data_IF_568942271214
#
_entry.id   IF_568942271214
#
_cell.length_a   1.000
_cell.length_b   1.000
_cell.length_c   1.000
_cell.angle_alpha   90.00
_cell.angle_beta   90.00
_cell.angle_gamma   90.00
#
_symmetry.space_group_name_H-M   'P 1'
#
loop_
_entity.id
_entity.type
_entity.pdbx_description
1 polymer ?
#
# COMPACT_ATOMS: atom_id res chain seq x y z
N UNK A 1 -17.41 -39.94 -17.63
CA UNK A 1 -16.13 -38.64 -18.25
C UNK A 1 -16.45 -37.73 -17.37
N UNK A 2 -15.33 -37.68 -15.97
CA UNK A 2 -15.80 -36.73 -15.30
C UNK A 2 -14.66 -34.80 -15.75
N UNK A 3 -15.50 -33.99 -15.58
CA UNK A 3 -14.94 -33.22 -16.52
C UNK A 3 -13.66 -32.18 -15.30
N UNK A 4 -12.39 -32.36 -15.38
CA UNK A 4 -11.34 -31.89 -14.99
C UNK A 4 -11.72 -30.52 -13.70
N UNK A 5 -12.21 -30.40 -12.52
CA UNK A 5 -11.96 -29.15 -11.74
C UNK A 5 -10.66 -28.55 -12.04
N UNK A 6 -10.51 -28.03 -13.01
CA UNK A 6 -9.14 -26.86 -12.90
C UNK A 6 -9.31 -26.47 -11.65
N UNK A 7 -7.97 -27.05 -10.92
CA UNK A 7 -7.18 -25.97 -9.36
C UNK A 7 -7.43 -24.35 -9.80
N UNK A 8 -8.18 -24.04 -9.28
CA UNK A 8 -7.83 -22.33 -9.00
C UNK A 8 -7.31 -21.84 -7.83
N UNK A 9 -6.00 -21.65 -8.12
CA UNK A 9 -4.71 -21.69 -6.99
C UNK A 9 -5.45 -20.31 -6.12
N UNK A 10 -6.27 -19.77 -6.03
CA UNK A 10 -6.98 -18.42 -5.01
C UNK A 10 -7.77 -18.35 -4.20
N UNK A 11 -9.05 -19.81 -3.71
CA UNK A 11 -9.81 -19.21 -2.77
C UNK A 11 -10.10 -18.34 -1.55
N UNK A 12 -9.30 -18.07 -1.05
CA UNK A 12 -8.66 -17.87 0.34
C UNK A 12 -9.67 -16.21 0.39
N UNK A 13 -10.33 -16.20 1.28
CA UNK A 13 -10.70 -14.71 1.72
C UNK A 13 -9.72 -13.37 2.68
N UNK A 14 -9.11 -14.50 3.35
CA UNK A 14 -8.04 -13.63 4.06
C UNK A 14 -7.13 -14.32 3.66
N UNK A 15 -5.59 -13.63 3.49
CA UNK A 15 -3.98 -13.88 3.22
C UNK A 15 -3.80 -13.62 4.76
N UNK A 16 -2.90 -14.20 5.35
CA UNK A 16 -2.55 -13.80 6.73
C UNK A 16 -0.98 -13.72 6.28
N UNK A 17 -0.49 -14.41 5.46
CA UNK A 17 0.91 -13.66 4.92
C UNK A 17 0.95 -12.31 4.05
N UNK A 18 0.02 -12.31 3.43
CA UNK A 18 0.12 -10.53 3.02
C UNK A 18 -0.03 -9.36 4.07
N UNK A 19 -0.93 -9.76 5.20
CA UNK A 19 -1.10 -9.27 6.41
C UNK A 19 0.31 -8.73 7.13
N UNK A 20 1.33 -10.07 7.24
CA UNK A 20 3.11 -10.22 7.56
C UNK A 20 3.14 -9.33 6.45
N UNK A 21 3.47 -9.35 5.24
CA UNK A 21 4.24 -8.75 4.76
C UNK A 21 3.57 -6.93 4.44
N UNK A 22 2.72 -6.81 4.82
CA UNK A 22 2.28 -4.78 5.18
C UNK A 22 3.21 -4.92 6.58
N UNK A 23 3.30 -5.68 7.62
CA UNK A 23 4.33 -5.31 8.64
C UNK A 23 5.52 -5.07 8.27
N UNK A 24 6.23 -6.05 7.33
CA UNK A 24 7.47 -5.78 7.20
C UNK A 24 7.59 -4.42 5.81
N UNK A 25 6.49 -4.18 5.07
CA UNK A 25 6.88 -3.15 4.41
C UNK A 25 6.80 -1.67 5.42
N UNK A 26 5.71 -1.84 6.49
CA UNK A 26 5.53 -0.60 7.56
C UNK A 26 6.94 -0.38 8.06
N UNK A 27 7.89 -1.58 9.10
CA UNK A 27 8.94 -1.64 9.07
C UNK A 27 10.17 -1.00 8.25
N UNK A 28 10.13 -1.49 7.01
CA UNK A 28 11.08 -0.92 6.13
C UNK A 28 11.14 0.35 5.65
N UNK A 29 9.64 1.09 5.56
CA UNK A 29 9.58 2.47 5.52
C UNK A 29 9.33 3.05 7.15
N UNK A 30 9.86 2.72 8.49
CA UNK A 30 10.42 2.72 9.16
C UNK A 30 12.04 3.27 9.37
N UNK A 31 12.38 2.43 8.57
CA UNK A 31 13.92 1.97 8.58
C UNK A 31 14.46 2.97 7.36
N UNK A 32 13.91 3.26 6.36
CA UNK A 32 14.78 4.30 5.42
C UNK A 32 14.39 5.73 6.11
N UNK A 33 13.43 6.12 6.82
CA UNK A 33 13.07 7.15 7.43
C UNK A 33 14.41 7.26 8.35
N UNK A 34 14.65 6.39 9.65
CA UNK A 34 15.47 6.65 10.49
C UNK A 34 16.80 6.75 10.04
N UNK A 35 17.45 5.82 9.13
CA UNK A 35 18.57 5.88 8.23
C UNK A 35 18.88 7.15 8.10
N UNK A 36 17.85 7.89 6.95
CA UNK A 36 18.00 8.81 6.63
C UNK A 36 18.23 10.07 7.61
N UNK A 37 17.28 9.72 8.33
CA UNK A 37 17.73 11.09 9.21
C UNK A 37 18.44 10.43 10.54
N UNK A 38 19.60 9.68 10.48
CA UNK A 38 20.54 8.88 11.49
C UNK A 38 21.72 10.10 10.93
N UNK A 39 21.54 9.66 9.74
CA UNK A 39 23.04 10.58 8.91
C UNK A 39 24.15 8.83 9.09
N UNK A 40 23.66 8.13 9.58
CA UNK A 40 24.98 7.36 10.09
C UNK A 40 25.34 6.02 9.22
N UNK A 41 25.39 6.12 8.12
CA UNK A 41 25.24 4.74 7.91
C UNK A 41 26.71 5.37 6.54
N UNK A 42 27.21 4.46 6.49
CA UNK A 42 28.53 4.15 5.20
C UNK A 42 27.98 4.82 3.98
N UNK A 43 28.81 4.83 2.98
CA UNK A 43 28.39 5.15 1.50
C UNK A 43 27.47 4.14 1.13
N UNK A 44 28.24 2.74 1.18
CA UNK A 44 27.04 1.59 0.89
C UNK A 44 25.90 1.50 1.59
N UNK A 45 26.13 1.45 2.78
CA UNK A 45 25.13 0.97 3.63
C UNK A 45 23.91 2.39 3.61
N UNK A 46 24.39 3.21 3.06
CA UNK A 46 23.45 4.11 3.49
C UNK A 46 22.47 3.97 1.97
N UNK A 47 23.00 3.80 1.05
CA UNK A 47 22.18 3.40 -0.18
C UNK A 47 21.21 2.25 -0.54
N UNK A 48 21.44 1.49 0.64
CA UNK A 48 21.01 0.35 1.15
C UNK A 48 19.88 0.75 1.84
N UNK A 49 20.20 1.34 2.87
CA UNK A 49 18.99 1.47 4.33
C UNK A 49 17.91 2.59 3.21
N UNK A 50 18.50 3.48 2.85
CA UNK A 50 17.80 4.53 2.21
C UNK A 50 16.64 3.65 1.18
N UNK A 51 17.34 2.83 0.39
CA UNK A 51 16.31 2.72 -0.59
C UNK A 51 15.32 1.11 -0.07
N UNK A 52 15.06 0.86 0.57
CA UNK A 52 13.89 0.47 1.54
C UNK A 52 12.63 1.53 1.75
N UNK A 53 13.27 2.55 1.22
CA UNK A 53 11.67 3.29 0.29
C UNK A 53 10.72 2.67 -0.38
N UNK A 54 11.52 1.68 -1.64
CA UNK A 54 10.63 0.56 -1.94
C UNK A 54 9.45 -0.24 -1.57
N UNK A 55 9.60 -0.12 -0.16
CA UNK A 55 8.59 -0.82 0.78
C UNK A 55 7.14 0.30 0.51
N UNK A 56 7.32 1.42 0.09
CA UNK A 56 6.27 1.92 -0.54
C UNK A 56 5.79 1.60 -1.50
N UNK A 57 6.31 0.82 -2.51
CA UNK A 57 6.27 0.00 -3.96
C UNK A 57 5.41 -1.43 -3.09
N UNK A 58 5.67 -1.57 -2.34
CA UNK A 58 4.95 -3.06 -1.56
C UNK A 58 3.46 -2.91 -1.37
N UNK A 59 3.41 -1.82 -0.73
CA UNK A 59 2.07 -1.08 -0.28
C UNK A 59 1.13 -1.01 -1.91
N UNK A 60 1.71 -0.45 -2.52
CA UNK A 60 1.11 -0.04 -3.67
C UNK A 60 0.89 -1.21 -4.47
N UNK A 61 1.84 -2.49 -4.61
CA UNK A 61 1.21 -3.00 -4.93
C UNK A 61 0.16 -4.06 -4.44
N UNK A 62 0.09 -3.84 -3.18
CA UNK A 62 -1.13 -4.62 -1.88
C UNK A 62 -1.83 -4.52 -2.60
N UNK A 63 -2.66 -2.97 -2.53
CA UNK A 63 -3.69 -2.69 -2.58
C UNK A 63 -3.73 -2.56 -4.33
N UNK A 64 -2.82 -2.66 -5.10
CA UNK A 64 -3.25 -3.06 -6.31
C UNK A 64 -4.19 -4.19 -6.41
N UNK A 65 -3.06 -5.48 -6.01
CA UNK A 65 -3.83 -6.81 -5.97
C UNK A 65 -5.01 -6.88 -5.20
N UNK A 66 -4.83 -6.44 -3.35
CA UNK A 66 -6.13 -6.76 -3.26
C UNK A 66 -7.39 -6.38 -3.48
N UNK A 67 -7.35 -5.22 -3.96
CA UNK A 67 -8.78 -4.31 -4.72
C UNK A 67 -8.70 -5.10 -5.86
N UNK A 68 -8.05 -5.28 -6.83
CA UNK A 68 -8.39 -5.95 -8.13
C UNK A 68 -8.56 -7.37 -8.02
N UNK A 69 -8.37 -8.20 -7.23
CA UNK A 69 -8.74 -9.37 -7.22
C UNK A 69 -10.23 -10.07 -7.24
N UNK A 70 -10.74 -9.24 -6.54
CA UNK A 70 -12.59 -9.18 -6.68
C UNK A 70 -12.99 -8.84 -8.03
N UNK A 71 -12.34 -7.53 -8.62
CA UNK A 71 -12.66 -7.46 -10.04
C UNK A 71 -12.14 -8.87 -10.82
N UNK A 72 -11.28 -9.27 -11.28
CA UNK A 72 -10.44 -10.32 -11.67
C UNK A 72 -11.37 -11.25 -11.40
N UNK A 73 -11.52 -12.19 -10.81
CA UNK A 73 -12.70 -13.20 -10.00
C UNK A 73 -13.84 -12.69 -10.87
N UNK A 74 -14.48 -11.30 -10.74
CA UNK A 74 -15.81 -11.17 -11.14
C UNK A 74 -15.60 -11.33 -12.56
N UNK A 75 -14.87 -11.07 -13.71
CA UNK A 75 -14.56 -11.24 -15.15
C UNK A 75 -14.73 -12.11 -15.42
N UNK A 76 -14.29 -13.47 -14.54
CA UNK A 76 -14.15 -14.80 -14.93
C UNK A 76 -15.65 -15.89 -14.13
N UNK A 77 -16.69 -14.61 -13.39
CA UNK A 77 -17.36 -15.50 -13.05
C UNK A 77 -17.85 -16.35 -12.12
N UNK A 78 -16.79 -15.61 -11.31
CA UNK A 78 -16.17 -16.76 -10.09
C UNK A 78 -17.10 -16.01 -8.74
N UNK A 79 -17.64 -14.18 -9.38
CA UNK A 79 -18.52 -13.71 -8.03
C UNK A 79 -19.08 -12.78 -8.47
N UNK A 80 -20.12 -12.17 -7.81
CA UNK A 80 -20.72 -10.67 -8.10
C UNK A 80 -19.90 -9.85 -8.11
N UNK A 81 -20.17 -9.04 -8.76
CA UNK A 81 -18.98 -7.66 -9.41
C UNK A 81 -19.12 -6.69 -7.82
N UNK A 82 -18.25 -6.28 -7.60
CA UNK A 82 -18.00 -5.73 -6.24
C UNK A 82 -19.14 -4.23 -6.13
N UNK A 83 -19.50 -4.18 -5.36
CA UNK A 83 -20.80 -3.28 -5.68
C UNK A 83 -19.68 -1.33 -4.80
N UNK A 84 -19.67 -0.83 -5.74
CA UNK A 84 -18.97 0.50 -5.40
C UNK A 84 -19.30 1.60 -4.30
N UNK A 85 -20.36 1.49 -4.04
CA UNK A 85 -20.58 2.66 -2.77
C UNK A 85 -19.81 1.50 -1.77
N UNK A 86 -20.39 0.14 -1.48
CA UNK A 86 -19.76 -0.29 -0.24
C UNK A 86 -18.48 -0.22 -0.34
N UNK A 87 -17.50 -0.32 -1.40
CA UNK A 87 -15.87 -0.29 -1.55
C UNK A 87 -15.81 0.79 -0.89
N UNK A 88 -16.05 2.20 -1.45
CA UNK A 88 -15.30 3.75 -1.13
C UNK A 88 -16.17 3.79 0.57
N UNK A 89 -17.09 3.49 0.93
CA UNK A 89 -17.05 3.68 2.39
C UNK A 89 -16.11 2.61 3.23
N UNK A 90 -16.02 1.53 2.88
CA UNK A 90 -14.91 0.73 3.14
C UNK A 90 -13.55 1.43 3.07
N UNK A 91 -13.13 2.09 2.25
CA UNK A 91 -11.95 2.79 1.76
C UNK A 91 -11.90 3.80 3.05
N UNK A 92 -12.85 4.85 2.41
CA UNK A 92 -12.76 6.02 3.77
C UNK A 92 -13.21 5.43 5.47
N UNK A 93 -13.61 4.78 5.82
CA UNK A 93 -14.02 4.20 7.17
C UNK A 93 -12.07 3.64 7.72
N UNK A 94 -11.59 2.97 6.55
CA UNK A 94 -9.95 2.00 7.03
C UNK A 94 -9.39 3.02 6.94
N UNK A 95 -9.43 4.73 6.33
CA UNK A 95 -8.39 5.64 6.09
C UNK A 95 -8.25 7.05 6.91
N UNK A 96 -9.51 7.39 6.55
CA UNK A 96 -9.63 8.81 7.15
C UNK A 96 -9.92 9.39 8.56
N UNK A 97 -10.34 7.99 9.35
CA UNK A 97 -10.46 8.61 10.74
C UNK A 97 -9.22 8.69 11.38
N UNK A 98 -8.51 7.48 11.15
CA UNK A 98 -7.46 7.59 11.63
C UNK A 98 -5.92 8.65 11.20
N UNK A 99 -6.17 9.09 9.79
CA UNK A 99 -5.52 9.48 8.99
C UNK A 99 -5.48 11.33 9.65
N UNK A 100 -7.02 11.56 9.63
CA UNK A 100 -7.10 12.92 9.98
C UNK A 100 -6.71 13.49 11.54
N UNK A 101 -7.38 12.19 12.17
CA UNK A 101 -6.65 12.70 14.03
C UNK A 101 -5.09 12.78 13.85
N UNK A 102 -4.66 12.18 13.13
CA UNK A 102 -3.09 12.36 12.97
C UNK A 102 -2.55 13.46 12.42
N UNK A 103 -3.01 13.70 11.42
CA UNK A 103 -2.96 15.48 11.14
C UNK A 103 -3.33 16.70 11.86
N UNK A 104 -4.37 16.34 12.85
CA UNK A 104 -4.74 17.09 13.36
C UNK A 104 -3.87 17.07 14.63
N UNK A 105 -3.62 16.31 15.60
CA UNK A 105 -2.27 16.25 16.35
C UNK A 105 -0.84 16.36 15.83
N UNK A 106 -0.56 16.06 14.48
CA UNK A 106 1.01 16.56 14.41
C UNK A 106 0.52 17.98 14.31
N UNK A 107 -0.15 18.43 13.87
CA UNK A 107 -0.02 19.95 12.81
C UNK A 107 -0.68 21.17 14.35
N UNK A 108 -1.21 20.42 15.66
CA UNK A 108 -1.47 21.28 16.87
C UNK A 108 -0.26 20.86 17.58
N UNK A 109 0.38 19.83 18.00
CA UNK A 109 1.62 19.62 19.25
C UNK A 109 3.02 18.96 18.68
N UNK A 110 2.87 19.42 17.00
CA UNK A 110 4.57 19.07 16.64
C UNK A 110 5.46 20.41 16.74
N UNK A 111 5.84 20.53 17.37
CA UNK A 111 6.44 22.09 17.58
C UNK A 111 6.94 22.65 15.99
N UNK A 112 7.53 22.29 15.02
CA UNK A 112 8.09 22.46 13.80
C UNK A 112 6.83 22.55 13.11
N UNK A 113 5.39 22.03 13.43
CA UNK A 113 4.20 21.70 12.47
C UNK A 113 3.28 22.89 13.11
N UNK A 114 3.29 23.56 14.56
CA UNK A 114 2.07 24.37 15.01
C UNK A 114 1.54 25.48 14.66
N UNK A 115 2.56 26.26 13.65
CA UNK A 115 1.96 27.42 12.87
C UNK A 115 2.19 27.19 11.97
N UNK A 116 1.40 25.90 11.74
CA UNK A 116 0.69 25.74 9.48
C UNK A 116 0.06 26.82 9.21
N UNK A 117 0.23 27.18 8.21
CA UNK A 117 -1.21 28.17 7.81
C UNK A 117 -2.15 27.59 7.44
N UNK A 118 -3.51 28.16 7.22
CA UNK A 118 -4.10 27.55 6.42
C UNK A 118 -4.07 26.84 5.08
N UNK A 119 -3.61 26.85 4.12
CA UNK A 119 -3.71 26.05 2.95
C UNK A 119 -3.31 24.99 3.79
N UNK A 120 -2.19 24.99 4.54
CA UNK A 120 -1.25 23.77 4.81
C UNK A 120 -2.50 22.52 5.22
N UNK A 121 -3.08 23.01 6.77
CA UNK A 121 -4.37 22.53 7.06
C UNK A 121 -4.96 21.86 6.39
N UNK A 122 -5.86 22.85 5.37
CA UNK A 122 -6.34 22.41 4.10
C UNK A 122 -5.93 21.15 3.35
N UNK A 123 -4.51 21.41 2.79
CA UNK A 123 -4.18 20.51 1.64
C UNK A 123 -3.76 19.69 2.69
N UNK A 124 -3.25 19.02 3.64
CA UNK A 124 -3.82 17.99 4.11
C UNK A 124 -4.57 17.27 4.61
N UNK A 125 -5.46 18.14 4.88
CA UNK A 125 -6.71 17.66 5.78
C UNK A 125 -7.40 17.06 4.37
N UNK A 126 -7.44 17.26 3.36
CA UNK A 126 -8.57 16.68 2.07
C UNK A 126 -7.25 15.97 1.35
N UNK A 127 -6.17 15.52 1.52
CA UNK A 127 -5.43 14.76 1.10
C UNK A 127 -4.62 14.80 -0.38
N UNK A 128 -4.60 16.68 -0.16
CA UNK A 128 -4.03 17.45 -1.62
C UNK A 128 -2.92 17.85 -1.71
N UNK A 129 -1.92 17.82 -0.68
CA UNK A 129 -1.02 17.94 -0.37
C UNK A 129 0.20 18.19 -1.71
N UNK A 130 -0.15 16.67 -2.14
CA UNK A 130 0.84 16.43 -3.22
C UNK A 130 0.62 17.26 -4.56
N UNK A 131 -0.33 18.22 -4.53
CA UNK A 131 -0.23 19.07 -5.45
C UNK A 131 -0.18 20.57 -5.27
N UNK A 132 0.01 20.79 -4.03
CA UNK A 132 0.14 22.27 -2.96
C UNK A 132 1.50 22.45 -3.04
N UNK A 133 2.13 23.43 -3.05
CA UNK A 133 3.64 23.68 -3.19
C UNK A 133 3.94 23.50 -1.45
N UNK A 134 4.85 23.05 -1.11
CA UNK A 134 5.34 23.79 0.56
C UNK A 134 4.51 22.99 1.51
N UNK A 135 3.29 22.21 0.92
CA UNK A 135 2.61 21.52 2.29
C UNK A 135 2.83 19.84 2.57
N UNK A 136 3.51 19.73 2.65
CA UNK A 136 4.96 19.05 2.80
C UNK A 136 5.48 18.93 4.12
N UNK A 137 4.80 19.17 5.17
CA UNK A 137 5.43 19.69 6.28
C UNK A 137 6.40 18.55 7.12
N UNK A 138 6.92 19.13 8.06
CA UNK A 138 7.49 17.96 9.17
C UNK A 138 6.46 17.00 9.53
N UNK A 139 6.81 15.88 9.81
CA UNK A 139 6.12 15.17 10.63
C UNK A 139 4.77 14.07 9.38
N UNK A 140 4.62 15.15 8.55
CA UNK A 140 3.38 14.33 7.42
C UNK A 140 4.09 13.91 6.00
N UNK A 141 5.68 14.42 5.85
CA UNK A 141 6.08 14.07 4.43
C UNK A 141 5.80 12.92 3.62
N UNK A 142 5.75 12.07 4.72
CA UNK A 142 5.06 10.58 3.97
C UNK A 142 4.00 10.54 3.89
N UNK A 143 2.99 11.37 3.76
CA UNK A 143 1.58 11.54 3.45
C UNK A 143 1.74 11.78 2.18
N UNK A 144 2.50 11.97 1.30
CA UNK A 144 2.04 12.19 0.03
C UNK A 144 2.06 10.83 -0.80
N UNK A 145 2.40 9.55 -0.23
CA UNK A 145 1.83 8.22 -0.47
C UNK A 145 0.80 7.75 -0.59
N UNK A 146 0.07 8.38 0.52
CA UNK A 146 -1.49 8.04 0.98
C UNK A 146 -2.18 8.62 0.26
N UNK A 147 -2.45 10.03 -0.53
CA UNK A 147 -2.81 11.12 -1.47
C UNK A 147 -2.40 10.72 -2.70
N UNK A 148 -1.52 9.50 -3.41
CA UNK A 148 -1.06 8.73 -4.40
C UNK A 148 -2.29 7.54 -3.82
N UNK A 149 -2.44 6.89 -3.07
CA UNK A 149 -3.39 5.38 -3.06
C UNK A 149 -4.55 5.75 -3.04
N UNK A 150 -4.62 7.12 -2.04
CA UNK A 150 -6.54 7.14 -2.47
C UNK A 150 -6.86 8.02 -3.47
N UNK A 151 -6.01 8.54 -4.72
CA UNK A 151 -6.53 8.90 -5.93
C UNK A 151 -6.50 7.37 -6.58
N UNK A 152 -5.74 6.64 -5.97
CA UNK A 152 -5.74 5.39 -6.82
C UNK A 152 -7.30 4.59 -6.67
N UNK A 153 -7.53 4.94 -5.29
CA UNK A 153 -8.95 4.29 -4.82
C UNK A 153 -9.98 4.88 -5.63
N UNK A 154 -9.92 6.28 -5.78
CA UNK A 154 -10.77 7.04 -6.72
C UNK A 154 -10.91 6.95 -7.92
N UNK A 155 -9.63 6.17 -8.75
CA UNK A 155 -9.24 5.91 -10.29
C UNK A 155 -9.99 4.30 -10.20
N UNK A 156 -9.71 3.59 -9.38
CA UNK A 156 -10.40 2.25 -9.40
C UNK A 156 -11.52 1.95 -9.70
N UNK A 157 -12.75 2.28 -9.47
CA UNK A 157 -14.12 2.02 -10.03
C UNK A 157 -14.15 2.62 -11.49
N UNK A 158 -13.40 3.61 -12.02
CA UNK A 158 -13.40 3.70 -13.28
C UNK A 158 -12.91 2.95 -14.14
N UNK A 159 -11.40 2.76 -13.75
CA UNK A 159 -10.71 1.50 -14.24
C UNK A 159 -11.09 0.11 -14.55
N UNK A 160 -11.97 -0.31 -13.32
CA UNK A 160 -12.76 -1.41 -12.88
C UNK A 160 -14.20 -1.21 -14.32
N UNK A 161 -14.31 -0.12 -14.43
CA UNK A 161 -15.39 0.17 -15.69
C UNK A 161 -14.93 -0.35 -16.84
N UNK A 162 -14.22 0.65 -16.77
CA UNK A 162 -13.06 1.14 -18.38
C UNK A 162 -12.82 -1.10 -18.75
N UNK A 163 -12.79 -1.65 -17.85
CA UNK A 163 -12.16 -3.03 -17.52
C UNK A 163 -12.89 -4.21 -18.18
N UNK A 164 -14.29 -3.61 -18.02
CA UNK A 164 -15.63 -4.39 -18.60
C UNK A 164 -15.70 -4.44 -20.04
N UNK A 165 -15.11 -3.71 -20.68
CA UNK A 165 -15.04 -3.84 -22.29
C UNK A 165 -14.11 -4.40 -22.50
N UNK A 166 -13.32 -5.07 -22.47
CA UNK A 166 -12.22 -5.89 -22.56
C UNK A 166 -12.22 -7.27 -22.42
N UNK A 167 -12.14 -7.65 -23.45
CA UNK A 167 -11.88 -9.18 -23.44
C UNK A 167 -10.93 -9.58 -22.13
N UNK A 168 -11.07 -11.13 -21.32
CA UNK A 168 -10.37 -11.27 -20.20
C UNK A 168 -8.71 -11.83 -20.87
N UNK A 169 -8.73 -12.18 -22.22
CA UNK A 169 -7.16 -12.18 -22.34
C UNK A 169 -6.44 -11.05 -22.84
N UNK A 170 -7.48 -9.54 -22.73
CA UNK A 170 -6.36 -8.37 -23.02
C UNK A 170 -6.62 -7.85 -22.05
N UNK A 171 -6.89 -8.48 -20.47
CA UNK A 171 -6.72 -7.59 -19.32
C UNK A 171 -4.96 -7.40 -18.98
N UNK A 172 -4.45 -8.44 -18.57
CA UNK A 172 -3.38 -8.78 -18.66
C UNK A 172 -1.77 -7.66 -19.54
N UNK A 173 -2.58 -7.48 -20.78
CA UNK A 173 -1.39 -6.66 -21.16
C UNK A 173 -2.03 -5.20 -21.63
N UNK A 174 -3.16 -5.26 -21.60
CA UNK A 174 -3.63 -3.82 -21.21
C UNK A 174 -2.93 -2.92 -19.84
N UNK A 175 -3.01 -3.89 -18.58
CA UNK A 175 -2.76 -3.62 -17.29
C UNK A 175 -1.02 -3.15 -17.47
N UNK A 176 -0.67 -4.23 -18.25
CA UNK A 176 1.24 -3.68 -18.70
C UNK A 176 1.22 -2.95 -19.06
N UNK A 177 0.85 -2.42 -20.46
CA UNK A 177 0.72 -1.31 -21.24
C UNK A 177 0.36 -0.12 -20.48
N UNK A 178 -0.25 0.04 -19.67
CA UNK A 178 -0.39 1.07 -18.20
C UNK A 178 1.19 1.21 -17.71
N UNK A 179 1.24 -0.16 -17.41
CA UNK A 179 2.49 0.26 -16.40
C UNK A 179 3.59 0.78 -16.73
N UNK A 180 3.76 0.14 -18.30
CA UNK A 180 4.46 1.01 -19.29
C UNK A 180 4.52 2.45 -19.23
N UNK A 181 3.64 2.41 -19.87
CA UNK A 181 3.14 4.08 -19.66
C UNK A 181 3.42 5.12 -18.67
N UNK A 182 3.17 4.49 -17.52
CA UNK A 182 3.56 5.40 -16.23
C UNK A 182 5.04 5.72 -16.26
N UNK A 183 5.89 5.02 -16.67
CA UNK A 183 7.44 4.95 -16.66
C UNK A 183 7.72 6.51 -17.45
N UNK A 184 6.85 6.61 -18.75
CA UNK A 184 6.64 8.16 -19.48
C UNK A 184 6.12 9.24 -18.52
N UNK A 185 5.96 8.60 -17.47
CA UNK A 185 5.48 10.28 -16.61
C UNK A 185 6.35 11.56 -16.58
N UNK A 186 7.67 10.92 -16.52
CA UNK A 186 8.70 11.88 -16.23
C UNK A 186 8.92 12.61 -17.45
N UNK A 187 8.69 12.34 -19.00
CA UNK A 187 8.60 12.97 -20.32
C UNK A 187 7.67 13.78 -20.53
N UNK A 188 6.51 14.01 -19.89
CA UNK A 188 5.61 15.07 -20.09
C UNK A 188 6.03 16.37 -19.62
N UNK A 189 6.16 17.28 -20.53
CA UNK A 189 6.39 19.10 -19.99
C UNK A 189 5.78 19.91 -19.07
N UNK A 190 5.42 18.85 -17.91
CA UNK A 190 4.59 19.64 -17.05
C UNK A 190 5.42 21.00 -16.45
N UNK A 191 5.16 21.86 -15.85
CA UNK A 191 5.57 22.97 -15.51
C UNK A 191 4.92 22.73 -14.09
N UNK A 192 5.79 22.69 -13.06
CA UNK A 192 5.26 23.21 -11.84
C UNK A 192 5.69 24.05 -11.00
N UNK A 193 5.10 24.99 -10.03
CA UNK A 193 5.76 25.72 -8.90
C UNK A 193 6.57 25.18 -8.22
N UNK A 194 7.12 26.07 -8.07
CA UNK A 194 8.48 25.62 -6.90
C UNK A 194 8.20 24.84 -5.85
N UNK A 195 8.80 23.80 -5.25
CA UNK A 195 8.14 22.67 -4.23
C UNK A 195 6.72 21.84 -4.26
N UNK A 196 6.85 22.00 -5.65
CA UNK A 196 5.43 20.52 -6.15
C UNK A 196 6.51 19.88 -7.02
N UNK A 197 6.75 18.49 -6.96
CA UNK A 197 6.92 17.44 -7.73
C UNK A 197 6.19 16.60 -8.46
N UNK A 198 5.95 16.97 -9.31
CA UNK A 198 4.78 16.30 -10.78
C UNK A 198 5.23 14.62 -10.43
N UNK A 199 6.07 14.45 -10.61
CA UNK A 199 6.41 12.99 -9.93
C UNK A 199 6.12 12.17 -8.98
N UNK A 200 5.71 12.80 -7.98
CA UNK A 200 4.88 12.37 -7.11
C UNK A 200 3.43 11.91 -7.20
N UNK A 201 3.19 12.55 -8.10
CA UNK A 201 1.44 12.46 -8.54
C UNK A 201 1.05 10.74 -9.33
N UNK A 202 0.16 10.72 -9.22
CA UNK A 202 -0.71 9.13 -8.96
C UNK A 202 -0.16 8.55 -10.24
N UNK A 203 -0.27 8.80 -11.44
CA UNK A 203 0.00 8.41 -12.38
C UNK A 203 1.94 7.79 -12.60
N UNK A 204 2.52 8.34 -12.17
CA UNK A 204 3.77 8.51 -11.97
C UNK A 204 4.12 6.72 -11.68
N UNK A 205 3.17 6.56 -10.76
CA UNK A 205 3.52 4.76 -9.97
C UNK A 205 2.23 4.00 -10.09
N UNK A 206 1.41 4.33 -10.86
CA UNK A 206 0.64 3.23 -11.70
C UNK A 206 1.61 1.84 -11.92
N UNK A 207 2.74 1.81 -12.23
CA UNK A 207 3.17 0.61 -12.17
C UNK A 207 3.15 -0.46 -11.14
N UNK A 208 3.43 0.60 -9.66
CA UNK A 208 3.35 -0.29 -8.93
C UNK A 208 1.79 -1.10 -8.66
N UNK A 209 0.62 -0.19 -8.63
CA UNK A 209 -0.23 -0.67 -8.35
C UNK A 209 -0.31 -1.90 -9.60
N UNK A 210 -0.06 -1.61 -10.74
CA UNK A 210 -0.51 -2.28 -11.66
C UNK A 210 0.34 -4.28 -11.63
N UNK A 211 1.91 -3.78 -10.69
CA UNK A 211 2.31 -4.88 -10.13
C UNK A 211 1.89 -6.10 -9.18
N UNK A 212 0.74 -5.07 -8.61
CA UNK A 212 -0.62 -6.11 -7.79
C UNK A 212 -1.66 -6.46 -8.70
N UNK A 213 -1.90 -5.68 -9.14
CA UNK A 213 -3.19 -6.12 -10.25
C UNK A 213 -2.86 -7.32 -11.45
N UNK A 214 -1.98 -7.21 -11.60
CA UNK A 214 -1.12 -8.40 -12.59
C UNK A 214 -1.34 -9.84 -11.69
N UNK A 215 -0.85 -9.43 -10.69
CA UNK A 215 -0.60 -10.86 -9.85
C UNK A 215 -1.92 -11.22 -9.36
N UNK A 216 -3.60 -10.38 -9.26
CA UNK A 216 -4.20 -10.75 -8.95
C UNK A 216 -4.76 -11.06 -9.88
N UNK A 217 -5.04 -10.93 -11.61
CA UNK A 217 -5.32 -11.20 -12.84
C UNK A 217 -4.68 -12.77 -12.29
N UNK A 218 -3.33 -13.25 -12.22
CA UNK A 218 -2.51 -13.92 -12.37
C UNK A 218 -3.50 -15.51 -11.26
N UNK A 219 -3.80 -14.99 -10.15
CA UNK A 219 -4.66 -15.55 -8.85
C UNK A 219 -5.82 -16.76 -9.64
N UNK A 220 -6.65 -15.99 -10.81
CA UNK A 220 -7.35 -16.85 -11.20
C UNK A 220 -7.02 -16.67 -12.53
N UNK A 221 -5.94 -17.30 -12.63
CA UNK A 221 -5.81 -17.85 -14.15
C UNK A 221 -5.00 -19.19 -13.99
N UNK A 222 -5.43 -19.75 -15.32
CA UNK A 222 -4.34 -21.50 -15.14
C UNK A 222 -3.20 -21.00 -14.72
N UNK A 223 -2.63 -22.49 -14.23
CA UNK A 223 -1.32 -22.62 -13.81
C UNK A 223 -0.38 -22.61 -15.09
N UNK A 224 0.44 -21.32 -15.15
CA UNK A 224 1.23 -21.10 -15.81
C UNK A 224 2.86 -20.74 -15.90
N UNK A 225 3.65 -20.39 -16.80
CA UNK A 225 5.15 -20.28 -16.14
C UNK A 225 5.59 -19.32 -15.10
N UNK A 226 4.68 -18.27 -15.17
CA UNK A 226 4.71 -17.16 -14.18
C UNK A 226 4.24 -18.03 -12.97
N UNK A 227 3.51 -18.77 -12.63
CA UNK A 227 3.22 -19.28 -11.32
C UNK A 227 4.68 -20.47 -11.35
N UNK A 228 4.91 -20.74 -12.09
CA UNK A 228 6.25 -21.84 -11.77
C UNK A 228 7.31 -20.80 -11.54
N UNK A 229 8.18 -19.82 -12.35
CA UNK A 229 8.69 -18.83 -11.42
C UNK A 229 8.39 -18.58 -10.33
N UNK A 230 7.31 -17.93 -9.52
CA UNK A 230 6.86 -17.70 -8.43
C UNK A 230 6.92 -18.70 -7.59
N UNK A 231 6.89 -20.10 -8.24
CA UNK A 231 6.97 -21.42 -6.95
C UNK A 231 8.31 -21.13 -6.71
N UNK A 232 9.89 -21.07 -7.61
CA UNK A 232 10.98 -21.32 -7.13
C UNK A 232 11.27 -19.90 -6.52
N UNK A 233 11.13 -20.36 -5.56
CA UNK A 233 11.37 -19.12 -4.42
C UNK A 233 12.95 -18.29 -4.22
N UNK A 234 14.05 -19.19 -4.72
CA UNK A 234 15.43 -18.67 -5.15
C UNK A 234 15.42 -17.70 -6.50
N UNK A 235 14.91 -18.05 -7.39
CA UNK A 235 14.85 -17.48 -8.91
C UNK A 235 14.15 -15.75 -8.72
N UNK A 236 12.88 -16.21 -7.69
CA UNK A 236 12.07 -15.26 -7.84
C UNK A 236 12.82 -14.19 -6.63
N UNK A 237 13.54 -14.57 -5.46
CA UNK A 237 14.55 -13.88 -4.57
C UNK A 237 15.36 -13.28 -5.60
N UNK A 238 16.27 -14.09 -6.32
CA UNK A 238 16.91 -13.29 -7.26
C UNK A 238 16.69 -12.10 -8.22
N UNK A 239 15.91 -12.42 -8.62
CA UNK A 239 14.61 -11.11 -9.21
C UNK A 239 14.65 -10.30 -8.26
N UNK A 240 14.10 -10.11 -7.10
CA UNK A 240 13.80 -9.37 -6.46
C UNK A 240 14.99 -8.70 -6.14
N UNK A 241 15.98 -9.40 -5.72
CA UNK A 241 17.72 -9.19 -5.14
C UNK A 241 18.29 -7.84 -5.91
N UNK A 242 18.69 -8.87 -6.93
CA UNK A 242 18.97 -7.77 -8.14
C UNK A 242 17.91 -6.82 -8.67
N UNK A 243 17.29 -6.68 -8.58
CA UNK A 243 16.14 -5.58 -8.67
C UNK A 243 16.90 -4.16 -7.44
N UNK A 244 16.68 -4.79 -6.42
CA UNK A 244 16.61 -4.18 -5.19
C UNK A 244 18.43 -3.54 -5.34
N UNK A 245 19.26 -4.34 -5.77
CA UNK A 245 20.63 -3.78 -5.74
C UNK A 245 20.95 -2.91 -6.83
N UNK A 246 19.99 -3.24 -7.94
CA UNK A 246 19.75 -2.31 -9.28
C UNK A 246 19.67 -0.59 -8.71
N UNK A 247 18.54 -0.58 -7.95
CA UNK A 247 17.85 0.52 -7.15
C UNK A 247 18.68 1.01 -6.43
N UNK A 248 19.56 0.55 -5.52
CA UNK A 248 20.38 0.66 -4.60
C UNK A 248 21.86 1.41 -5.38
N UNK A 249 21.87 0.85 -6.80
CA UNK A 249 22.84 1.50 -7.09
C UNK A 249 22.76 3.04 -7.75
N UNK A 250 23.73 3.84 -7.82
CA UNK A 250 23.84 5.19 -8.70
C UNK A 250 22.88 5.62 -9.79
N UNK A 251 22.52 4.31 -10.51
CA UNK A 251 21.72 4.18 -11.35
C UNK A 251 20.27 4.66 -11.63
N UNK A 252 19.40 4.79 -10.15
CA UNK A 252 18.59 4.87 -9.93
C UNK A 252 18.11 6.42 -8.92
N UNK A 253 19.33 7.17 -8.95
CA UNK A 253 19.41 8.12 -8.19
C UNK A 253 20.44 8.24 -7.51
N UNK A 254 20.74 10.09 -7.57
CA UNK A 254 21.85 10.40 -6.09
C UNK A 254 21.72 10.06 -5.17
N UNK A 255 22.68 9.69 -3.96
CA UNK A 255 22.47 9.68 -2.51
C UNK A 255 22.52 10.78 -1.90
N UNK A 256 22.28 11.94 -2.32
CA UNK A 256 21.84 13.45 -1.77
C UNK A 256 20.70 14.28 -2.30
N UNK A 257 20.28 14.76 -1.43
CA UNK A 257 18.72 15.66 -1.97
C UNK A 257 18.82 16.36 -3.84
N UNK A 258 19.94 15.92 -4.26
CA UNK A 258 19.48 16.33 -5.62
C UNK A 258 18.66 15.82 -6.51
N UNK A 259 17.85 16.71 -7.23
CA UNK A 259 16.85 16.32 -7.86
C UNK A 259 17.13 14.96 -8.72
N UNK A 260 16.69 13.93 -8.85
CA UNK A 260 16.91 12.87 -9.73
C UNK A 260 16.57 12.99 -11.50
N UNK A 261 17.38 12.47 -12.34
CA UNK A 261 17.41 12.59 -13.43
C UNK A 261 16.00 11.33 -14.21
N UNK A 262 15.59 12.02 -14.57
CA UNK A 262 14.52 11.13 -15.23
C UNK A 262 14.83 9.97 -15.26
N UNK A 263 16.11 9.39 -16.34
CA UNK A 263 16.42 8.10 -16.28
C UNK A 263 16.32 7.35 -14.87
N UNK A 264 17.10 7.97 -14.11
CA UNK A 264 16.90 7.46 -12.48
C UNK A 264 15.35 7.12 -12.21
N UNK A 265 14.17 8.22 -12.21
CA UNK A 265 13.08 7.59 -11.81
C UNK A 265 12.44 6.56 -12.50
N UNK A 266 12.82 6.59 -13.56
CA UNK A 266 12.25 5.27 -14.53
C UNK A 266 12.92 4.04 -13.96
N UNK A 267 13.86 4.02 -13.69
CA UNK A 267 15.03 3.10 -13.24
C UNK A 267 14.25 2.61 -12.05
N UNK A 268 14.26 3.45 -11.03
CA UNK A 268 13.70 3.55 -9.47
C UNK A 268 12.35 2.73 -9.70
N UNK A 269 11.42 3.59 -10.20
CA UNK A 269 10.07 3.55 -10.30
C UNK A 269 9.74 1.46 -10.89
N UNK A 270 10.95 1.49 -12.12
CA UNK A 270 10.71 0.25 -12.71
C UNK A 270 11.28 -0.96 -12.03
N UNK A 271 11.97 -0.69 -11.04
CA UNK A 271 12.59 -1.67 -9.78
C UNK A 271 11.82 -1.90 -9.01
N UNK A 272 11.17 -0.87 -8.78
CA UNK A 272 10.16 -0.62 -7.53
C UNK A 272 9.00 -1.72 -8.08
N UNK A 273 8.33 -1.63 -8.90
CA UNK A 273 7.32 -2.40 -8.98
C UNK A 273 7.83 -3.94 -9.20
N UNK A 274 9.05 -4.31 -9.51
CA UNK A 274 9.94 -5.70 -10.20
C UNK A 274 9.93 -6.22 -8.40
N UNK A 275 10.56 -5.63 -7.53
CA UNK A 275 10.47 -5.48 -6.13
C UNK A 275 9.22 -6.18 -5.33
N UNK A 276 8.17 -5.20 -5.60
CA UNK A 276 7.20 -5.63 -5.11
C UNK A 276 6.38 -6.75 -5.75
N UNK A 277 6.46 -6.61 -6.97
CA UNK A 277 5.62 -8.12 -7.65
C UNK A 277 6.75 -9.61 -6.82
N UNK A 278 8.30 -9.99 -6.83
CA UNK A 278 8.61 -10.31 -6.66
C UNK A 278 8.61 -11.01 -5.13
N UNK A 279 8.08 -9.75 -4.39
CA UNK A 279 7.87 -10.15 -2.81
C UNK A 279 6.74 -10.75 -2.69
N UNK A 280 5.54 -10.70 -3.40
CA UNK A 280 4.38 -10.26 -3.47
C UNK A 280 3.90 -12.13 -4.32
N UNK A 281 4.38 -12.30 -5.16
CA UNK A 281 4.81 -13.25 -6.14
C UNK A 281 4.14 -14.60 -5.38
N UNK A 282 5.18 -15.10 -4.64
CA UNK A 282 5.16 -16.45 -3.62
C UNK A 282 4.31 -16.60 -2.70
N UNK A 283 3.74 -15.11 -2.21
CA UNK A 283 2.96 -15.57 -1.30
C UNK A 283 1.43 -15.65 -1.83
N UNK A 284 1.04 -15.01 -3.56
CA UNK A 284 -0.47 -15.17 -3.46
C UNK A 284 -0.32 -15.99 -4.88
N UNK A 285 0.55 -16.25 -5.71
CA UNK A 285 0.58 -17.81 -6.46
C UNK A 285 1.01 -19.19 -6.26
N UNK A 286 1.87 -19.19 -4.76
CA UNK A 286 2.51 -20.37 -4.22
C UNK A 286 0.45 -21.13 -3.60
N UNK A 287 0.99 -22.62 -4.43
CA UNK A 287 -0.51 -23.54 -3.51
C UNK A 287 -0.57 -23.12 -2.65
N UNK A 288 -2.40 -22.76 -2.38
CA UNK A 288 -3.29 -22.52 -1.22
C UNK A 288 -2.51 -22.97 0.32
N UNK A 289 -2.14 -24.17 -0.06
CA UNK A 289 -1.56 -25.01 1.16
C UNK A 289 -0.54 -24.82 1.80
N UNK A 290 0.32 -24.08 1.17
CA UNK A 290 1.79 -23.57 1.66
C UNK A 290 1.48 -22.66 2.76
N UNK A 291 2.00 -23.11 3.73
CA UNK A 291 2.10 -22.53 4.97
C UNK A 291 3.09 -21.47 5.11
N UNK A 292 2.79 -19.92 5.65
CA UNK A 292 4.01 -19.13 5.75
C UNK A 292 4.11 -19.17 6.97
N UNK A 293 4.67 -19.66 7.65
CA UNK A 293 4.93 -20.25 9.28
C UNK A 293 5.45 -18.19 10.11
N UNK A 294 6.66 -17.50 9.06
CA UNK A 294 6.79 -16.07 9.82
C UNK A 294 5.60 -14.74 9.59
N UNK A 295 5.71 -14.88 8.29
CA UNK A 295 4.31 -13.91 7.99
C UNK A 295 3.25 -14.61 8.31
N UNK A 296 2.71 -15.77 8.43
CA UNK A 296 1.27 -15.85 8.68
C UNK A 296 0.78 -15.81 10.14
N UNK A 297 2.19 -15.80 11.05
CA UNK A 297 2.54 -16.23 12.49
C UNK A 297 1.10 -14.80 13.21
N UNK A 298 0.67 -15.45 14.42
CA UNK A 298 -0.28 -14.57 15.06
C UNK A 298 0.56 -12.81 15.09
N UNK A 299 1.71 -12.79 15.58
CA UNK A 299 2.69 -11.83 15.76
C UNK A 299 2.57 -10.96 14.34
N UNK A 300 2.76 -11.38 13.32
CA UNK A 300 3.35 -10.49 12.11
C UNK A 300 1.67 -9.94 11.74
N UNK A 301 0.99 -11.23 11.55
CA UNK A 301 -0.68 -10.46 11.61
C UNK A 301 -1.01 -9.46 12.42
N UNK A 302 -0.50 -9.48 13.53
CA UNK A 302 -0.81 -8.30 14.12
C UNK A 302 -0.14 -7.22 14.41
N UNK A 303 0.72 -7.21 14.18
CA UNK A 303 1.72 -6.09 13.24
C UNK A 303 1.37 -5.63 12.15
N UNK A 304 0.77 -6.28 10.90
CA UNK A 304 0.06 -6.21 9.96
C UNK A 304 -1.16 -5.32 10.31
N UNK A 305 -1.65 -5.71 11.12
CA UNK A 305 -3.24 -5.27 11.59
C UNK A 305 -2.91 -3.44 11.61
N UNK A 306 -1.14 -3.19 12.38
CA UNK A 306 -1.06 -2.27 13.23
C UNK A 306 -0.47 -1.05 11.82
N UNK A 307 -0.05 -1.99 10.91
CA UNK A 307 0.97 -1.13 9.86
C UNK A 307 0.63 -0.13 9.31
N UNK A 308 -0.68 0.10 9.34
CA UNK A 308 -1.33 1.18 8.75
C UNK A 308 -1.15 2.60 9.61
N UNK A 309 -1.26 2.00 11.19
CA UNK A 309 -1.05 3.01 12.33
C UNK A 309 0.30 3.44 12.65
N UNK A 310 1.07 2.52 12.22
CA UNK A 310 2.73 2.93 12.15
C UNK A 310 3.30 3.60 11.41
N UNK A 311 3.13 3.09 9.92
CA UNK A 311 2.36 3.91 8.69
C UNK A 311 2.43 5.84 8.93
N UNK A 312 1.03 5.90 9.53
CA UNK A 312 1.17 7.34 10.00
C UNK A 312 1.57 8.11 10.74
N UNK A 313 1.88 7.17 11.85
CA UNK A 313 2.10 8.05 12.95
C UNK A 313 4.00 8.06 13.21
N UNK A 314 4.54 7.09 12.18
CA UNK A 314 6.36 6.83 12.30
C UNK A 314 6.96 8.03 12.63
N UNK A 315 6.43 9.08 11.26
CA UNK A 315 7.49 10.21 11.69
C UNK A 315 7.18 11.25 12.76
N UNK A 316 6.72 11.37 13.42
CA UNK A 316 6.51 12.43 14.41
C UNK A 316 6.76 10.99 15.67
N UNK A 317 6.40 9.71 15.65
CA UNK A 317 7.48 9.01 16.66
C UNK A 317 9.11 9.34 16.92
N UNK A 318 9.52 9.53 15.41
CA UNK A 318 11.11 9.82 15.29
C UNK A 318 11.19 11.45 15.54
N UNK A 319 10.32 12.06 15.29
CA UNK A 319 10.82 13.30 16.01
C UNK A 319 10.48 13.37 17.39
N UNK A 320 10.01 12.92 17.65
CA UNK A 320 9.94 12.84 19.46
C UNK A 320 10.68 12.07 20.19
N UNK A 321 11.64 11.04 19.45
CA UNK A 321 12.88 10.09 19.69
C UNK A 321 14.11 11.02 19.83
N UNK A 322 14.33 11.75 18.72
CA UNK A 322 15.11 12.67 18.76
C UNK A 322 16.08 13.34 20.51
N UNK A 323 14.81 14.08 20.79
CA UNK A 323 14.92 14.95 22.24
C UNK A 323 15.13 13.96 23.52
N UNK A 324 14.37 12.96 23.04
CA UNK A 324 14.27 11.65 24.26
C UNK A 324 15.53 11.33 24.44
N UNK A 325 16.63 11.10 23.16
CA UNK A 325 17.95 10.50 23.45
C UNK A 325 18.82 11.55 23.43
N UNK A 326 18.58 12.94 23.71
CA UNK A 326 19.31 13.91 23.84
C UNK A 326 20.22 14.44 22.78
N UNK A 327 19.84 14.01 21.54
CA UNK A 327 20.28 14.19 19.98
C UNK A 327 19.22 14.94 18.97
N UNK A 328 20.00 15.75 18.10
CA UNK A 328 19.89 16.56 16.94
C UNK A 328 19.58 15.80 15.81
N UNK A 329 18.91 16.26 14.72
CA UNK A 329 18.98 15.46 13.60
C UNK A 329 20.22 15.59 13.16
N UNK A 330 20.61 14.27 12.15
CA UNK A 330 21.41 13.76 11.61
C UNK A 330 23.07 13.40 12.49
N UNK A 331 22.60 13.01 13.87
CA UNK A 331 23.20 12.88 14.55
C UNK A 331 22.22 11.99 15.66
N UNK A 332 22.88 10.52 15.41
CA UNK A 332 22.08 9.34 16.46
C UNK A 332 22.63 8.13 16.01
N UNK A 333 22.53 7.35 16.96
CA UNK A 333 22.84 5.92 16.34
C UNK A 333 21.38 5.45 15.66
N UNK A 334 21.61 4.67 14.79
CA UNK A 334 20.72 3.48 13.76
C UNK A 334 19.70 2.79 14.08
N UNK A 335 20.67 2.24 15.32
CA UNK A 335 19.86 1.16 15.90
C UNK A 335 18.93 1.36 16.84
N UNK A 336 19.52 2.20 17.98
CA UNK A 336 19.39 2.84 19.20
C UNK A 336 17.60 3.78 18.52
N UNK A 337 17.94 4.84 17.38
CA UNK A 337 17.04 5.77 16.85
C UNK A 337 15.98 4.70 16.20
N UNK A 338 16.11 3.31 15.82
CA UNK A 338 15.04 2.47 14.65
C UNK A 338 14.54 1.67 16.06
N UNK A 339 15.09 0.78 16.98
CA UNK A 339 14.52 0.24 18.04
C UNK A 339 12.94 1.13 18.81
N UNK A 340 13.87 2.58 19.46
CA UNK A 340 12.52 3.96 19.86
C UNK A 340 11.51 4.10 19.05
N UNK A 341 12.12 4.81 17.80
CA UNK A 341 10.94 4.54 16.53
C UNK A 341 10.07 3.75 16.64
N UNK A 342 10.31 2.42 16.36
CA UNK A 342 9.54 0.96 16.36
C UNK A 342 8.75 1.21 17.27
N UNK A 343 9.20 0.87 18.45
CA UNK A 343 8.42 1.05 19.99
C UNK A 343 7.50 1.92 20.04
N UNK A 344 7.85 3.26 20.06
CA UNK A 344 7.13 4.49 20.05
C UNK A 344 5.69 4.25 19.22
N UNK A 345 6.35 3.82 17.48
CA UNK A 345 5.71 3.84 16.48
C UNK A 345 4.18 3.06 16.88
N UNK A 346 4.65 1.67 16.96
CA UNK A 346 3.56 0.20 17.00
C UNK A 346 2.97 0.99 18.19
N UNK A 347 3.39 1.71 19.31
CA UNK A 347 2.41 1.94 20.47
C UNK A 347 1.18 3.03 20.11
N UNK A 348 1.95 3.91 19.76
CA UNK A 348 1.16 5.05 19.22
C UNK A 348 -0.29 4.04 18.11
N UNK A 349 0.99 3.47 17.02
CA UNK A 349 -0.21 2.51 16.04
C UNK A 349 -1.47 2.00 17.01
N UNK A 350 -0.82 1.29 18.13
CA UNK A 350 -1.92 0.46 18.46
C UNK A 350 -2.99 1.26 19.38
N UNK A 351 -2.72 2.15 19.78
CA UNK A 351 -3.91 3.22 20.51
C UNK A 351 -4.33 3.57 19.40
N UNK A 352 -4.30 4.19 18.09
CA UNK A 352 -4.91 4.43 17.32
C UNK A 352 -6.05 3.43 16.54
N UNK A 353 -5.59 2.50 16.69
CA UNK A 353 -6.30 1.17 16.13
C UNK A 353 -7.20 0.68 16.84
N UNK A 354 -6.90 0.90 18.01
CA UNK A 354 -7.81 0.77 19.32
C UNK A 354 -9.39 1.58 19.63
N UNK A 355 -8.71 2.63 19.42
CA UNK A 355 -9.62 3.85 20.04
C UNK A 355 -10.52 4.44 18.54
N UNK A 356 -9.68 4.53 17.27
CA UNK A 356 -10.22 5.51 16.10
C UNK A 356 -10.81 4.26 14.90
N UNK A 357 -9.72 3.50 14.42
CA UNK A 357 -9.95 2.59 13.14
C UNK A 357 -10.88 1.10 13.27
N UNK A 358 -10.84 0.62 14.59
CA UNK A 358 -11.24 -0.46 15.05
C UNK A 358 -12.73 0.05 15.23
N UNK A 359 -13.26 0.79 16.23
CA UNK A 359 -14.62 1.32 16.15
C UNK A 359 -15.18 1.70 14.73
N UNK A 360 -14.56 2.71 14.27
CA UNK A 360 -15.52 3.10 12.95
C UNK A 360 -15.46 1.95 12.51
N UNK A 361 -14.07 0.87 11.84
CA UNK A 361 -14.84 0.18 11.04
C UNK A 361 -16.30 -1.08 11.51
N UNK A 362 -16.35 -1.54 12.76
CA UNK A 362 -16.75 -2.14 13.46
C UNK A 362 -18.68 -1.33 13.24
N UNK A 363 -18.60 0.42 13.58
CA UNK A 363 -19.39 1.05 12.98
C UNK A 363 -20.53 0.75 12.02
N UNK A 364 -19.50 1.00 10.96
CA UNK A 364 -19.85 0.51 9.31
C UNK A 364 -20.52 -0.54 9.09
N UNK A 365 -19.84 -1.80 9.42
CA UNK A 365 -19.91 -3.23 9.30
C UNK A 365 -21.68 -3.39 10.10
N UNK A 366 -21.54 -3.04 11.63
CA UNK A 366 -23.28 -3.06 11.95
C UNK A 366 -23.91 -2.37 11.14
N UNK A 367 -23.88 -1.18 10.76
CA UNK A 367 -24.74 -0.27 10.38
C UNK A 367 -25.31 -1.00 8.52
N UNK A 368 -24.32 -1.97 7.91
CA UNK A 368 -24.52 -2.68 6.79
C UNK A 368 -25.47 -4.23 7.09
N UNK A 369 -25.01 -4.73 7.90
CA UNK A 369 -25.88 -5.80 8.61
C UNK A 369 -26.89 -5.57 9.02
N UNK A 370 -27.23 -4.03 9.45
CA UNK A 370 -28.49 -3.50 10.33
C UNK A 370 -29.33 -3.04 8.71
N UNK A 371 -29.27 -2.79 7.72
CA UNK A 371 -29.25 -2.38 6.51
C UNK A 371 -29.99 -3.48 5.47
N UNK A 372 -29.19 -4.64 5.69
CA UNK A 372 -29.34 -5.82 4.78
C UNK A 372 -30.32 -6.91 5.81
N UNK A 373 -30.55 -6.73 6.46
CA UNK A 373 -31.46 -7.56 7.96
C UNK A 373 -33.10 -6.40 7.44
N UNK A 374 -32.85 -5.22 7.24
CA UNK A 374 -34.38 -4.52 7.45
C UNK A 374 -34.90 -4.70 5.92
N UNK A 375 -34.81 -5.71 5.24
CA UNK A 375 -35.66 -6.16 4.26
C UNK A 375 -37.39 -5.82 4.46
N UNK A 376 -38.22 -5.44 3.99
CA UNK A 376 -39.38 -5.38 4.42
C UNK A 376 -39.88 -6.93 4.26
N UNK A 377 -40.52 -7.47 4.73
CA UNK A 377 -41.31 -8.87 4.69
C UNK A 377 -42.07 -8.25 3.43
N UNK A 378 -42.30 -8.89 2.18
CA UNK A 378 -43.06 -8.60 1.06
C UNK A 378 -42.31 -8.20 -0.17
N UNK A 379 -41.12 -7.94 -0.15
CA UNK A 379 -39.94 -7.60 -1.22
C UNK A 379 -39.10 -9.00 -1.24
N UNK A 380 -39.17 -10.03 -1.97
CA UNK A 380 -38.56 -11.15 -1.78
C UNK A 380 -37.02 -11.01 -2.36
N UNK A 381 -36.43 -9.68 -2.04
CA UNK A 381 -34.92 -9.38 -2.05
C UNK A 381 -34.33 -8.74 -0.73
N UNK A 382 -34.15 -9.95 -0.31
CA UNK A 382 -33.12 -9.87 0.83
C UNK A 382 -31.59 -9.39 0.17
N UNK A 383 -31.51 -8.38 0.78
CA UNK A 383 -29.81 -7.50 -0.01
C UNK A 383 -28.76 -8.08 1.12
N UNK A 384 -28.18 -9.34 0.04
CA UNK A 384 -27.42 -9.99 0.51
C UNK A 384 -25.74 -8.50 1.53
N UNK A 385 -25.24 -8.96 2.63
CA UNK A 385 -24.44 -8.26 2.85
C UNK A 385 -22.80 -8.47 2.44
N UNK A 386 -22.75 -7.59 1.59
CA UNK A 386 -21.55 -7.82 0.54
C UNK A 386 -20.25 -8.06 1.10
N UNK A 387 -19.77 -9.01 0.10
CA UNK A 387 -18.75 -10.05 -0.04
C UNK A 387 -17.43 -8.97 0.55
N UNK A 388 -16.04 -9.64 0.91
CA UNK A 388 -14.78 -8.93 1.61
C UNK A 388 -14.26 -8.28 -0.35
N UNK A 389 -13.93 -6.88 -0.59
CA UNK A 389 -13.70 -6.42 -1.61
C UNK A 389 -12.86 -6.91 -2.09
N UNK A 390 -11.61 -8.05 -1.24
CA UNK A 390 -10.16 -8.54 -1.73
C UNK A 390 -10.69 -10.00 -1.64
N UNK A 391 -11.97 -10.84 -1.33
CA UNK A 391 -12.57 -12.59 -1.87
C UNK A 391 -12.50 -12.07 -3.15
N UNK A 392 -12.79 -13.52 -3.55
CA UNK A 392 -12.75 -14.30 -4.89
C UNK A 392 -14.34 -15.14 -5.26
N UNK A 393 -14.95 -15.24 -3.85
CA UNK A 393 -16.35 -15.86 -3.48
C UNK A 393 -17.38 -14.65 -3.28
N UNK A 394 -18.21 -15.13 -3.28
CA UNK A 394 -19.34 -13.90 -2.17
C UNK A 394 -20.13 -14.48 -1.19
N UNK A 395 -18.51 -15.13 -0.71
CA UNK A 395 -18.63 -14.54 1.17
C UNK A 395 -19.02 -13.57 1.86
N UNK A 396 -20.04 -13.60 2.58
CA UNK A 396 -20.47 -12.33 3.46
C UNK A 396 -18.70 -11.61 4.43
N UNK A 397 -18.59 -10.40 4.60
CA UNK A 397 -17.84 -10.24 5.33
C UNK A 397 -18.09 -10.93 7.37
N UNK A 398 -17.52 -10.95 7.85
CA UNK A 398 -17.97 -11.06 9.37
C UNK A 398 -17.92 -9.67 9.78
N UNK A 399 -19.38 -10.08 10.98
CA UNK A 399 -20.03 -9.17 11.50
C UNK A 399 -19.17 -7.68 12.41
N UNK A 400 -17.86 -9.00 13.06
CA UNK A 400 -16.71 -8.27 13.94
C UNK A 400 -15.46 -7.83 12.86
N UNK A 401 -15.13 -6.56 12.40
CA UNK A 401 -13.57 -6.28 12.86
C UNK A 401 -12.80 -7.03 12.65
N UNK A 402 -12.30 -8.34 12.83
CA UNK A 402 -10.86 -9.37 12.82
C UNK A 402 -9.93 -8.57 12.38
#
# INVERSE_FOLDING_TARGET
MAANAEQVGGTRGFLPAVEGMRACAAMGVVLTHVAFQTGTATPVLGRLLHRFDLAVAVFFALSGFLLWRGHAAAARGLRHRPPTGHYLRSRLVRILPGYLVAVVVILTLLPEANHASFTVWLANLTLTQVYVPLTLTAGLTQMWSLSVEVSFYLALPVLAFLARRLAVRARLPVIAAIALASLGWGLLPIHTAAGVNFLNWPPAYASWFAAGMLLAELTVSPVGRMHRLARNRWAIFGVGLVAYLVSASPLAGPKDLVPATLGQFVVRTSMGAIVAGALLAPLVLDRPDTPHRILGSPVMVTLGRWSYGLFVWHLAALVMVFPMVGKFMFNGNLIVMLVLTLVLGFAMAAVSYALIESPCRNALRRWEYRRAGTGRPGDGRTTPVPPLDSSVTDAPEPVIAR
#
